data_IF_343290084853
#
_entry.id   IF_343290084853
#
_cell.length_a   1.000
_cell.length_b   1.000
_cell.length_c   1.000
_cell.angle_alpha   90.00
_cell.angle_beta   90.00
_cell.angle_gamma   90.00
#
_symmetry.space_group_name_H-M   'P 1'
#
loop_
_entity.id
_entity.type
_entity.pdbx_description
1 polymer ?
2 polymer ?
3 polymer ?
4 water ?
#
loop_
_entity_poly.entity_id
_entity_poly.type
_entity_poly.pdbx_seq_one_letter_code
_entity_poly.pdbx_strand_id
2 'polydeoxyribonucleotide' '(DC)(DC)(DA)(DT)(DA)(DT)(DA)(DT)(DA)(DT)(DG)(DC)' ?
3 'polydeoxyribonucleotide' '(DG)(DC)(DA)(DT)(DA)(DT)(DA)(DT)(DA)(DT)(DG)(DG)' ?
#
# COMPACT_ATOMS: atom_id res chain seq x y z
N UNK A 3 -31.95 9.44 -2.24
CA UNK A 3 -31.90 10.88 -1.85
C UNK A 3 -31.02 11.04 -0.59
N UNK A 4 -31.61 10.95 0.61
CA UNK A 4 -30.84 11.12 1.86
C UNK A 4 -29.75 10.05 2.05
N UNK A 5 -29.93 8.89 1.42
CA UNK A 5 -28.95 7.82 1.49
C UNK A 5 -28.08 7.73 0.23
N UNK A 6 -28.05 8.79 -0.56
CA UNK A 6 -27.26 8.80 -1.78
C UNK A 6 -25.77 8.89 -1.46
N UNK A 7 -24.96 8.21 -2.26
CA UNK A 7 -23.53 8.24 -2.10
C UNK A 7 -22.95 9.21 -3.10
N UNK A 8 -22.49 10.36 -2.60
CA UNK A 8 -21.83 11.36 -3.43
C UNK A 8 -20.33 11.33 -3.28
N UNK A 9 -19.67 12.28 -3.92
CA UNK A 9 -18.21 12.34 -3.92
C UNK A 9 -17.66 12.38 -2.51
N UNK A 10 -18.27 13.18 -1.64
CA UNK A 10 -17.75 13.32 -0.28
C UNK A 10 -17.79 12.00 0.49
N UNK A 11 -18.85 11.21 0.30
CA UNK A 11 -18.97 9.89 0.94
C UNK A 11 -17.94 8.92 0.36
N UNK A 12 -17.79 8.97 -0.96
CA UNK A 12 -16.82 8.11 -1.64
C UNK A 12 -15.41 8.40 -1.14
N UNK A 13 -15.05 9.67 -1.09
CA UNK A 13 -13.70 10.04 -0.70
C UNK A 13 -13.45 9.77 0.79
N UNK A 14 -14.45 9.99 1.63
CA UNK A 14 -14.33 9.65 3.04
C UNK A 14 -14.17 8.15 3.23
N UNK A 15 -14.92 7.37 2.46
CA UNK A 15 -14.86 5.92 2.55
C UNK A 15 -13.49 5.41 2.08
N UNK A 16 -13.00 5.96 0.98
CA UNK A 16 -11.72 5.56 0.41
C UNK A 16 -10.60 5.76 1.43
N UNK A 17 -10.53 6.98 1.97
CA UNK A 17 -9.54 7.29 2.99
C UNK A 17 -9.67 6.40 4.23
N UNK A 18 -10.89 6.07 4.60
CA UNK A 18 -11.10 5.18 5.77
C UNK A 18 -10.61 3.75 5.51
N UNK A 19 -10.81 3.24 4.29
CA UNK A 19 -10.26 1.93 3.92
C UNK A 19 -8.74 1.92 3.98
N UNK A 20 -8.11 2.98 3.50
CA UNK A 20 -6.65 3.09 3.56
C UNK A 20 -6.12 3.16 4.98
N UNK A 21 -6.96 3.54 5.93
CA UNK A 21 -6.56 3.59 7.33
C UNK A 21 -6.86 2.28 8.07
N UNK A 22 -8.03 1.71 7.79
CA UNK A 22 -8.56 0.61 8.59
C UNK A 22 -8.76 -0.70 7.84
N UNK A 23 -8.62 -0.68 6.52
CA UNK A 23 -8.83 -1.89 5.70
C UNK A 23 -10.31 -2.19 5.57
N UNK A 24 -10.69 -3.45 5.77
CA UNK A 24 -12.08 -3.88 5.69
C UNK A 24 -12.82 -3.37 6.92
N UNK A 25 -13.48 -2.26 6.74
CA UNK A 25 -14.08 -1.52 7.83
C UNK A 25 -15.59 -1.77 7.94
N UNK A 26 -16.13 -2.75 7.22
CA UNK A 26 -17.58 -2.97 7.23
C UNK A 26 -18.12 -3.19 8.66
N UNK A 27 -17.35 -3.89 9.51
CA UNK A 27 -17.79 -4.17 10.87
C UNK A 27 -17.66 -2.97 11.82
N UNK A 28 -17.01 -1.88 11.39
CA UNK A 28 -16.84 -0.71 12.27
C UNK A 28 -17.49 0.55 11.68
N UNK A 29 -18.38 0.37 10.71
CA UNK A 29 -19.13 1.49 10.15
C UNK A 29 -19.83 2.30 11.25
N UNK A 30 -20.43 1.63 12.22
CA UNK A 30 -21.15 2.31 13.30
C UNK A 30 -20.25 3.29 14.05
N UNK A 31 -19.04 2.84 14.41
CA UNK A 31 -18.03 3.70 15.03
C UNK A 31 -17.63 4.88 14.12
N UNK A 32 -17.41 4.58 12.84
CA UNK A 32 -16.85 5.58 11.94
C UNK A 32 -17.84 6.69 11.62
N UNK A 33 -19.12 6.36 11.58
CA UNK A 33 -20.15 7.38 11.40
C UNK A 33 -20.29 8.20 12.70
N UNK A 34 -20.33 7.51 13.83
CA UNK A 34 -20.47 8.16 15.13
C UNK A 34 -19.36 9.18 15.44
N UNK A 35 -18.14 8.93 15.00
CA UNK A 35 -17.06 9.87 15.30
C UNK A 35 -16.76 10.89 14.19
N UNK A 36 -17.59 10.91 13.15
CA UNK A 36 -17.48 11.92 12.11
C UNK A 36 -16.57 11.57 10.95
N UNK A 37 -15.93 10.39 11.00
CA UNK A 37 -15.08 9.97 9.88
C UNK A 37 -15.88 9.80 8.59
N UNK A 38 -17.09 9.26 8.71
CA UNK A 38 -17.94 9.03 7.54
C UNK A 38 -19.22 9.85 7.72
N UNK A 39 -19.68 10.52 6.67
CA UNK A 39 -21.00 11.18 6.80
C UNK A 39 -22.12 10.14 7.03
N UNK A 40 -23.22 10.58 7.63
CA UNK A 40 -24.31 9.66 7.98
C UNK A 40 -24.94 9.11 6.72
N UNK A 41 -24.80 7.80 6.53
CA UNK A 41 -25.59 7.03 5.56
C UNK A 41 -25.86 5.66 6.22
N UNK A 42 -26.74 4.85 5.63
CA UNK A 42 -27.03 3.54 6.21
C UNK A 42 -25.81 2.63 6.14
N UNK A 43 -25.71 1.69 7.09
CA UNK A 43 -24.61 0.71 7.09
C UNK A 43 -24.66 -0.12 5.83
N UNK A 44 -25.86 -0.50 5.38
CA UNK A 44 -26.02 -1.30 4.17
C UNK A 44 -25.45 -0.58 2.94
N UNK A 45 -25.75 0.72 2.81
CA UNK A 45 -25.27 1.48 1.67
C UNK A 45 -23.74 1.60 1.66
N UNK A 46 -23.18 1.96 2.81
CA UNK A 46 -21.73 1.98 2.94
C UNK A 46 -21.10 0.60 2.66
N UNK A 47 -21.74 -0.47 3.12
CA UNK A 47 -21.26 -1.83 2.85
C UNK A 47 -21.28 -2.18 1.36
N UNK A 48 -22.35 -1.78 0.68
CA UNK A 48 -22.49 -1.98 -0.77
C UNK A 48 -21.41 -1.21 -1.51
N UNK A 49 -21.20 0.04 -1.09
CA UNK A 49 -20.21 0.92 -1.72
C UNK A 49 -18.81 0.37 -1.50
N UNK A 50 -18.50 -0.09 -0.29
CA UNK A 50 -17.24 -0.79 -0.02
C UNK A 50 -17.03 -1.94 -1.00
N UNK A 51 -18.02 -2.83 -1.12
CA UNK A 51 -17.88 -3.98 -2.01
C UNK A 51 -17.64 -3.55 -3.46
N UNK A 52 -18.42 -2.56 -3.91
CA UNK A 52 -18.29 -2.01 -5.25
C UNK A 52 -16.90 -1.41 -5.51
N UNK A 53 -16.39 -0.68 -4.54
CA UNK A 53 -15.11 0.00 -4.67
C UNK A 53 -13.98 -1.03 -4.72
N UNK A 54 -14.10 -2.11 -3.95
CA UNK A 54 -13.07 -3.16 -3.96
C UNK A 54 -13.13 -4.02 -5.22
N UNK A 55 -14.31 -4.27 -5.77
CA UNK A 55 -14.41 -4.99 -7.05
C UNK A 55 -13.85 -4.12 -8.19
N UNK A 56 -14.06 -2.80 -8.11
CA UNK A 56 -13.53 -1.88 -9.10
C UNK A 56 -12.00 -1.83 -9.00
N UNK A 57 -11.46 -1.88 -7.79
CA UNK A 57 -9.99 -1.97 -7.61
C UNK A 57 -9.45 -3.25 -8.24
N UNK A 58 -10.10 -4.37 -7.95
CA UNK A 58 -9.69 -5.65 -8.54
C UNK A 58 -9.72 -5.63 -10.06
N UNK A 59 -10.80 -5.11 -10.63
CA UNK A 59 -10.92 -5.00 -12.08
C UNK A 59 -9.81 -4.11 -12.66
N UNK A 60 -9.52 -3.00 -11.98
CA UNK A 60 -8.51 -2.05 -12.43
C UNK A 60 -7.11 -2.70 -12.47
N UNK A 61 -6.79 -3.42 -11.41
CA UNK A 61 -5.52 -4.15 -11.32
C UNK A 61 -5.42 -5.25 -12.38
N UNK A 62 -6.50 -6.00 -12.59
CA UNK A 62 -6.46 -7.09 -13.57
C UNK A 62 -6.31 -6.59 -14.99
N UNK A 63 -6.97 -5.49 -15.33
CA UNK A 63 -6.77 -4.79 -16.60
C UNK A 63 -5.33 -4.37 -16.81
N UNK A 64 -4.77 -3.68 -15.82
CA UNK A 64 -3.39 -3.21 -15.92
C UNK A 64 -2.40 -4.38 -16.08
N UNK A 65 -2.57 -5.45 -15.29
CA UNK A 65 -1.77 -6.67 -15.45
C UNK A 65 -1.81 -7.20 -16.89
N UNK A 66 -3.00 -7.24 -17.48
CA UNK A 66 -3.17 -7.71 -18.86
C UNK A 66 -2.48 -6.78 -19.84
N UNK A 67 -2.71 -5.48 -19.70
CA UNK A 67 -2.11 -4.49 -20.61
C UNK A 67 -0.59 -4.53 -20.54
N UNK A 68 -0.05 -4.55 -19.32
CA UNK A 68 1.39 -4.59 -19.10
C UNK A 68 2.02 -5.84 -19.71
N UNK A 69 1.35 -6.98 -19.55
CA UNK A 69 1.79 -8.25 -20.12
C UNK A 69 1.94 -8.18 -21.64
N UNK A 70 0.90 -7.70 -22.32
CA UNK A 70 0.91 -7.61 -23.77
C UNK A 70 1.97 -6.62 -24.25
N UNK A 71 2.12 -5.50 -23.55
CA UNK A 71 3.13 -4.52 -23.93
C UNK A 71 4.52 -5.13 -23.82
N UNK A 72 4.77 -5.86 -22.73
CA UNK A 72 6.05 -6.51 -22.49
C UNK A 72 6.36 -7.61 -23.51
N UNK A 73 5.38 -8.45 -23.82
CA UNK A 73 5.57 -9.50 -24.81
C UNK A 73 6.06 -8.91 -26.14
N UNK A 74 5.40 -7.84 -26.58
CA UNK A 74 5.79 -7.14 -27.81
C UNK A 74 7.19 -6.53 -27.69
N UNK A 75 7.49 -5.91 -26.55
CA UNK A 75 8.82 -5.33 -26.35
C UNK A 75 9.92 -6.40 -26.34
N UNK A 76 9.62 -7.57 -25.79
CA UNK A 76 10.58 -8.68 -25.76
C UNK A 76 11.01 -9.10 -27.16
N UNK A 77 10.04 -9.18 -28.08
CA UNK A 77 10.30 -9.57 -29.46
C UNK A 77 11.23 -8.61 -30.18
N UNK A 78 11.01 -7.32 -30.01
CA UNK A 78 11.89 -6.33 -30.63
C UNK A 78 13.26 -6.40 -30.03
N UNK A 79 13.30 -6.51 -28.71
CA UNK A 79 14.57 -6.67 -28.01
C UNK A 79 15.34 -7.88 -28.56
N UNK A 80 14.65 -9.02 -28.67
CA UNK A 80 15.26 -10.23 -29.24
C UNK A 80 15.75 -10.03 -30.68
N UNK A 81 14.94 -9.36 -31.51
CA UNK A 81 15.32 -9.05 -32.90
C UNK A 81 16.52 -8.10 -32.98
N UNK A 82 16.57 -7.13 -32.07
CA UNK A 82 17.67 -6.17 -31.98
C UNK A 82 18.98 -6.85 -31.51
N UNK A 83 18.88 -7.82 -30.59
CA UNK A 83 20.05 -8.57 -30.13
C UNK A 83 20.77 -9.36 -31.23
N UNK A 84 20.00 -10.04 -32.07
CA UNK A 84 20.57 -10.87 -33.14
C UNK A 84 21.29 -10.03 -34.20
N UNK A 85 20.82 -8.80 -34.43
CA UNK A 85 21.48 -7.87 -35.35
C UNK A 85 22.79 -7.36 -34.77
N UNK A 86 22.76 -6.94 -33.50
CA UNK A 86 23.98 -6.58 -32.79
C UNK A 86 24.98 -7.72 -32.88
N UNK A 87 24.50 -8.95 -32.69
CA UNK A 87 25.37 -10.14 -32.69
C UNK A 87 25.83 -10.52 -34.11
N UNK A 88 24.94 -10.40 -35.09
CA UNK A 88 25.29 -10.66 -36.49
C UNK A 88 26.08 -9.50 -37.10
N UNK A 89 26.15 -8.37 -36.39
CA UNK A 89 26.97 -7.24 -36.79
C UNK A 89 26.23 -6.20 -37.60
N UNK A 90 24.99 -6.51 -37.99
CA UNK A 90 24.16 -5.59 -38.79
C UNK A 90 24.04 -4.22 -38.14
N UNK A 91 23.82 -4.19 -36.83
CA UNK A 91 23.79 -2.95 -36.06
C UNK A 91 25.08 -2.84 -35.25
N UNK A 92 25.66 -1.64 -35.22
CA UNK A 92 26.89 -1.39 -34.47
C UNK A 92 26.60 -1.26 -32.98
N UNK A 93 27.30 -2.08 -32.20
CA UNK A 93 27.20 -2.03 -30.74
C UNK A 93 27.96 -0.83 -30.15
N UNK A 94 28.82 -0.22 -30.95
CA UNK A 94 29.82 0.74 -30.46
C UNK A 94 29.28 2.16 -30.19
N UNK A 95 28.13 2.51 -30.77
CA UNK A 95 27.49 3.81 -30.50
C UNK A 95 26.01 3.77 -30.86
N UNK A 96 25.22 3.18 -29.96
CA UNK A 96 23.79 2.97 -30.16
C UNK A 96 23.00 4.17 -29.64
N UNK A 97 21.81 4.46 -30.21
CA UNK A 97 21.01 5.57 -29.68
C UNK A 97 20.58 5.31 -28.24
N UNK A 98 20.37 6.37 -27.47
CA UNK A 98 19.87 6.25 -26.09
C UNK A 98 18.54 5.50 -26.08
N UNK A 99 17.69 5.82 -27.05
CA UNK A 99 16.38 5.17 -27.20
C UNK A 99 16.48 4.05 -28.25
N UNK A 100 16.42 2.80 -27.78
CA UNK A 100 16.49 1.60 -28.64
C UNK A 100 15.64 0.47 -28.03
N UNK A 101 15.43 -0.64 -28.76
CA UNK A 101 14.59 -1.74 -28.24
C UNK A 101 14.98 -2.28 -26.85
N UNK A 102 16.27 -2.36 -26.56
CA UNK A 102 16.70 -2.84 -25.24
C UNK A 102 16.32 -1.83 -24.14
N UNK A 103 16.52 -0.53 -24.40
CA UNK A 103 16.19 0.51 -23.41
C UNK A 103 14.67 0.68 -23.20
N UNK A 104 13.89 0.54 -24.28
CA UNK A 104 12.43 0.47 -24.16
C UNK A 104 11.99 -0.68 -23.26
N UNK A 105 12.56 -1.86 -23.48
CA UNK A 105 12.21 -3.03 -22.68
C UNK A 105 12.57 -2.83 -21.20
N UNK A 106 13.77 -2.31 -20.96
CA UNK A 106 14.26 -2.16 -19.60
C UNK A 106 13.42 -1.17 -18.81
N UNK A 107 13.17 0.00 -19.40
CA UNK A 107 12.39 1.04 -18.72
C UNK A 107 10.98 0.56 -18.42
N UNK A 108 10.35 -0.15 -19.37
CA UNK A 108 9.02 -0.70 -19.12
C UNK A 108 9.04 -1.71 -17.97
N UNK A 109 10.02 -2.60 -17.97
CA UNK A 109 10.16 -3.59 -16.90
C UNK A 109 10.28 -2.95 -15.51
N UNK A 110 11.09 -1.91 -15.40
CA UNK A 110 11.31 -1.29 -14.09
C UNK A 110 10.30 -0.18 -13.79
N UNK A 111 9.45 0.15 -14.76
CA UNK A 111 8.40 1.13 -14.55
C UNK A 111 7.57 0.77 -13.32
N UNK A 112 7.43 1.73 -12.41
CA UNK A 112 6.48 1.62 -11.33
C UNK A 112 5.61 2.86 -11.37
N UNK A 113 4.36 2.71 -11.78
CA UNK A 113 3.44 3.82 -11.85
C UNK A 113 2.16 3.42 -11.14
N UNK A 114 1.52 4.39 -10.52
CA UNK A 114 0.27 4.15 -9.78
C UNK A 114 -0.79 3.53 -10.69
N UNK A 115 -1.51 2.54 -10.16
CA UNK A 115 -2.61 1.91 -10.87
C UNK A 115 -3.90 2.55 -10.36
N UNK A 116 -4.44 3.47 -11.15
CA UNK A 116 -5.48 4.37 -10.71
C UNK A 116 -6.80 4.16 -11.43
N UNK A 117 -7.90 4.41 -10.72
CA UNK A 117 -9.22 4.43 -11.34
C UNK A 117 -10.09 5.54 -10.75
N UNK A 118 -11.14 5.90 -11.50
CA UNK A 118 -12.11 6.88 -11.08
C UNK A 118 -13.34 6.14 -10.58
N UNK A 119 -13.96 6.65 -9.53
CA UNK A 119 -15.07 5.93 -8.92
C UNK A 119 -16.12 6.90 -8.40
N UNK A 120 -17.30 6.85 -9.02
CA UNK A 120 -18.41 7.76 -8.68
C UNK A 120 -18.02 9.24 -8.72
N UNK A 121 -17.26 9.63 -9.74
CA UNK A 121 -16.86 11.01 -9.92
C UNK A 121 -15.71 11.47 -9.04
N UNK A 122 -15.15 10.55 -8.26
CA UNK A 122 -13.93 10.80 -7.52
C UNK A 122 -12.79 10.15 -8.31
N UNK A 123 -11.77 10.94 -8.63
CA UNK A 123 -10.71 10.47 -9.50
C UNK A 123 -9.45 10.02 -8.74
N UNK A 124 -8.61 9.25 -9.43
CA UNK A 124 -7.30 8.87 -8.94
C UNK A 124 -7.30 8.01 -7.68
N UNK A 125 -8.27 7.12 -7.52
CA UNK A 125 -8.21 6.13 -6.46
C UNK A 125 -7.14 5.11 -6.83
N UNK A 126 -6.29 4.74 -5.86
CA UNK A 126 -5.23 3.78 -6.12
C UNK A 126 -5.70 2.37 -5.82
N UNK A 127 -5.86 1.59 -6.89
CA UNK A 127 -6.38 0.23 -6.79
C UNK A 127 -5.44 -0.72 -6.04
N UNK A 128 -4.13 -0.61 -6.30
CA UNK A 128 -3.15 -1.45 -5.59
C UNK A 128 -3.11 -1.13 -4.08
N UNK A 129 -3.14 0.14 -3.75
CA UNK A 129 -3.13 0.56 -2.35
C UNK A 129 -4.33 0.03 -1.61
N UNK A 130 -5.51 0.18 -2.19
CA UNK A 130 -6.71 -0.41 -1.60
C UNK A 130 -6.58 -1.91 -1.34
N UNK A 131 -6.22 -2.65 -2.38
CA UNK A 131 -6.16 -4.10 -2.25
C UNK A 131 -5.11 -4.55 -1.25
N UNK A 132 -3.93 -3.94 -1.27
CA UNK A 132 -2.83 -4.38 -0.39
C UNK A 132 -3.06 -3.95 1.06
N UNK A 133 -3.68 -2.80 1.27
CA UNK A 133 -3.95 -2.34 2.61
C UNK A 133 -4.99 -3.22 3.30
N UNK A 134 -6.03 -3.63 2.57
CA UNK A 134 -7.03 -4.51 3.14
C UNK A 134 -6.39 -5.86 3.50
N UNK A 135 -5.63 -6.45 2.58
CA UNK A 135 -4.95 -7.71 2.88
C UNK A 135 -3.92 -7.56 3.99
N UNK A 136 -3.13 -6.49 3.99
CA UNK A 136 -2.10 -6.28 5.00
C UNK A 136 -2.70 -6.12 6.39
N UNK A 137 -3.72 -5.28 6.50
CA UNK A 137 -4.31 -5.02 7.80
C UNK A 137 -5.08 -6.23 8.34
N UNK A 138 -5.77 -6.96 7.47
CA UNK A 138 -6.35 -8.27 7.83
C UNK A 138 -5.28 -9.19 8.39
N UNK A 139 -4.16 -9.29 7.68
CA UNK A 139 -3.07 -10.17 8.10
C UNK A 139 -2.53 -9.75 9.47
N UNK A 140 -2.28 -8.45 9.65
CA UNK A 140 -1.77 -7.93 10.93
C UNK A 140 -2.77 -8.15 12.07
N UNK A 141 -4.04 -7.86 11.82
CA UNK A 141 -5.05 -8.08 12.85
C UNK A 141 -5.06 -9.56 13.27
N UNK A 142 -5.00 -10.45 12.29
CA UNK A 142 -5.04 -11.86 12.57
C UNK A 142 -3.82 -12.32 13.36
N UNK A 143 -2.65 -11.83 12.99
CA UNK A 143 -1.43 -12.12 13.73
C UNK A 143 -1.55 -11.74 15.21
N UNK A 144 -1.99 -10.52 15.49
CA UNK A 144 -2.11 -10.07 16.88
C UNK A 144 -3.24 -10.75 17.65
N UNK A 145 -4.39 -10.93 16.99
CA UNK A 145 -5.54 -11.56 17.65
C UNK A 145 -5.40 -13.06 17.78
N UNK A 146 -4.52 -13.68 17.01
CA UNK A 146 -4.28 -15.13 17.15
C UNK A 146 -3.41 -15.47 18.34
N UNK A 147 -2.38 -14.68 18.55
CA UNK A 147 -1.31 -14.99 19.53
C UNK A 147 -1.18 -14.00 20.69
N UNK A 148 -1.69 -12.77 20.53
CA UNK A 148 -1.47 -11.73 21.53
C UNK A 148 -2.75 -10.96 21.84
N UNK A 149 -3.88 -11.66 21.76
CA UNK A 149 -5.19 -11.03 21.83
C UNK A 149 -5.39 -10.29 23.14
N UNK A 150 -4.99 -10.92 24.24
CA UNK A 150 -5.14 -10.33 25.57
C UNK A 150 -4.15 -9.22 25.89
N UNK A 151 -3.01 -9.19 25.21
CA UNK A 151 -2.04 -8.09 25.39
C UNK A 151 -1.23 -7.87 24.11
N UNK A 152 -1.75 -7.04 23.20
CA UNK A 152 -1.06 -6.71 21.95
C UNK A 152 0.37 -6.17 22.10
N UNK A 153 0.69 -5.54 23.25
CA UNK A 153 2.03 -5.00 23.47
C UNK A 153 3.09 -6.09 23.54
N UNK A 154 2.65 -7.33 23.76
CA UNK A 154 3.57 -8.48 23.78
C UNK A 154 3.89 -8.99 22.39
N UNK A 155 3.25 -8.44 21.36
CA UNK A 155 3.49 -8.85 19.98
C UNK A 155 4.97 -8.82 19.63
N UNK A 156 5.43 -9.94 19.07
CA UNK A 156 6.83 -10.10 18.71
C UNK A 156 6.94 -10.52 17.26
N UNK A 157 8.01 -10.07 16.60
CA UNK A 157 8.35 -10.56 15.26
C UNK A 157 9.02 -11.93 15.32
N UNK A 158 9.36 -12.40 16.51
CA UNK A 158 10.06 -13.67 16.68
C UNK A 158 11.42 -13.61 16.02
N UNK A 159 11.80 -14.69 15.36
CA UNK A 159 13.11 -14.79 14.72
C UNK A 159 13.15 -14.22 13.31
N UNK A 160 12.00 -13.81 12.79
CA UNK A 160 11.97 -13.10 11.52
C UNK A 160 12.83 -11.85 11.65
N UNK A 161 13.86 -11.72 10.81
CA UNK A 161 14.74 -10.55 10.86
C UNK A 161 14.55 -9.62 9.65
N UNK A 162 13.89 -8.46 9.86
CA UNK A 162 13.68 -7.55 8.74
C UNK A 162 14.96 -6.79 8.38
N UNK A 163 15.06 -6.33 7.14
CA UNK A 163 16.20 -5.51 6.71
C UNK A 163 16.26 -4.30 7.63
N UNK A 164 17.48 -3.84 7.97
CA UNK A 164 17.58 -2.65 8.79
C UNK A 164 17.23 -1.37 8.01
N UNK A 165 16.66 -0.38 8.69
CA UNK A 165 16.41 0.91 8.06
C UNK A 165 17.76 1.56 7.75
N UNK A 166 17.82 2.39 6.72
CA UNK A 166 19.09 3.01 6.35
C UNK A 166 19.09 4.50 6.64
N UNK A 167 20.02 4.92 7.50
CA UNK A 167 20.28 6.32 7.81
C UNK A 167 19.08 7.03 8.40
N UNK A 168 18.34 6.35 9.27
CA UNK A 168 17.29 7.03 10.03
C UNK A 168 17.93 7.88 11.09
N UNK A 169 17.25 8.97 11.45
CA UNK A 169 17.77 9.95 12.41
C UNK A 169 17.66 9.42 13.86
N UNK A 170 16.78 8.44 14.07
CA UNK A 170 16.60 7.80 15.37
C UNK A 170 17.24 6.43 15.33
N UNK A 171 17.48 5.85 16.51
CA UNK A 171 17.96 4.47 16.66
C UNK A 171 16.79 3.52 16.52
N UNK A 172 16.67 2.89 15.36
CA UNK A 172 15.47 2.12 15.03
C UNK A 172 15.80 0.68 14.79
N UNK A 173 15.30 -0.18 15.66
CA UNK A 173 15.63 -1.61 15.66
C UNK A 173 14.37 -2.45 15.47
N UNK A 174 14.52 -3.77 15.51
CA UNK A 174 13.39 -4.69 15.42
C UNK A 174 12.30 -4.33 16.43
N UNK A 175 12.70 -3.87 17.62
CA UNK A 175 11.73 -3.53 18.65
C UNK A 175 10.81 -2.41 18.24
N UNK A 176 11.36 -1.43 17.55
CA UNK A 176 10.56 -0.32 17.07
C UNK A 176 9.65 -0.76 15.94
N UNK A 177 10.15 -1.65 15.07
CA UNK A 177 9.26 -2.27 14.07
C UNK A 177 8.04 -2.90 14.73
N UNK A 178 8.26 -3.70 15.76
CA UNK A 178 7.17 -4.33 16.50
C UNK A 178 6.18 -3.28 17.03
N UNK A 179 6.70 -2.23 17.65
CA UNK A 179 5.87 -1.20 18.26
C UNK A 179 5.10 -0.41 17.19
N UNK A 180 5.74 -0.13 16.06
CA UNK A 180 5.06 0.53 14.94
C UNK A 180 3.86 -0.30 14.47
N UNK A 181 4.06 -1.61 14.33
CA UNK A 181 2.96 -2.47 13.89
C UNK A 181 1.82 -2.56 14.92
N UNK A 182 2.16 -2.59 16.20
CA UNK A 182 1.16 -2.60 17.26
C UNK A 182 0.36 -1.30 17.19
N UNK A 183 1.10 -0.19 17.05
CA UNK A 183 0.53 1.13 16.73
C UNK A 183 -0.49 1.10 15.60
N UNK A 184 -0.10 0.53 14.46
CA UNK A 184 -1.02 0.44 13.31
C UNK A 184 -2.28 -0.38 13.65
N UNK A 185 -2.10 -1.52 14.32
CA UNK A 185 -3.20 -2.35 14.80
C UNK A 185 -4.15 -1.55 15.70
N UNK A 186 -3.58 -0.75 16.59
CA UNK A 186 -4.39 -0.02 17.56
C UNK A 186 -5.10 1.19 16.96
N UNK A 187 -4.41 1.96 16.12
CA UNK A 187 -4.88 3.29 15.72
C UNK A 187 -5.15 3.44 14.23
N UNK A 188 -4.69 2.48 13.44
CA UNK A 188 -4.84 2.52 11.98
C UNK A 188 -3.60 2.95 11.22
N UNK A 189 -3.55 2.58 9.95
CA UNK A 189 -2.45 2.98 9.09
C UNK A 189 -2.56 4.48 8.86
N UNK A 190 -1.44 5.17 8.99
CA UNK A 190 -1.42 6.63 8.77
C UNK A 190 -1.63 7.43 10.03
N UNK A 191 -1.97 6.76 11.13
CA UNK A 191 -2.26 7.44 12.39
C UNK A 191 -0.96 7.67 13.17
N UNK A 192 0.01 8.32 12.52
CA UNK A 192 1.36 8.43 13.06
C UNK A 192 1.49 9.26 14.30
N UNK A 193 0.71 10.33 14.40
CA UNK A 193 0.66 11.17 15.59
C UNK A 193 0.25 10.35 16.84
N UNK A 194 -0.84 9.59 16.72
CA UNK A 194 -1.33 8.78 17.84
C UNK A 194 -0.34 7.69 18.22
N UNK A 195 0.26 7.05 17.22
CA UNK A 195 1.31 6.05 17.42
C UNK A 195 2.53 6.66 18.12
N UNK A 196 3.00 7.80 17.63
CA UNK A 196 4.10 8.52 18.25
C UNK A 196 3.80 8.90 19.70
N UNK A 197 2.58 9.32 19.98
CA UNK A 197 2.24 9.86 21.30
C UNK A 197 1.89 8.81 22.36
N UNK A 198 1.70 7.56 21.94
CA UNK A 198 1.33 6.50 22.90
C UNK A 198 2.55 6.14 23.77
N UNK A 199 2.49 6.42 25.07
CA UNK A 199 3.68 6.13 25.89
C UNK A 199 4.00 4.64 26.05
N UNK A 200 3.02 3.77 25.86
CA UNK A 200 3.24 2.32 25.89
C UNK A 200 4.11 1.84 24.72
N UNK A 201 4.12 2.58 23.61
CA UNK A 201 4.84 2.12 22.44
C UNK A 201 6.33 2.48 22.43
N UNK A 202 6.73 3.43 23.27
CA UNK A 202 8.13 3.81 23.40
C UNK A 202 8.83 4.35 22.15
N UNK A 203 8.08 4.94 21.24
CA UNK A 203 8.70 5.49 20.04
C UNK A 203 8.44 7.00 19.87
N UNK A 204 8.03 7.66 20.95
CA UNK A 204 7.73 9.09 20.90
C UNK A 204 8.91 9.93 20.38
N UNK A 205 10.11 9.64 20.86
CA UNK A 205 11.33 10.36 20.47
C UNK A 205 12.00 9.81 19.20
N UNK A 206 11.37 8.85 18.53
CA UNK A 206 11.99 8.19 17.38
C UNK A 206 11.35 8.53 16.04
N UNK A 207 10.24 9.28 16.09
CA UNK A 207 9.46 9.63 14.92
C UNK A 207 9.43 11.15 14.77
N UNK A 208 9.60 11.65 13.55
CA UNK A 208 9.73 13.08 13.31
C UNK A 208 8.72 13.60 12.29
N UNK A 209 7.58 14.08 12.79
CA UNK A 209 6.47 14.54 11.95
C UNK A 209 6.46 16.05 11.73
N UNK A 242 13.14 17.12 7.26
CA UNK A 242 14.57 16.91 7.32
C UNK A 242 14.88 15.59 8.05
N UNK A 243 14.40 15.45 9.28
CA UNK A 243 14.63 14.23 10.10
C UNK A 243 13.85 13.03 9.58
N UNK A 244 14.42 11.83 9.71
CA UNK A 244 13.78 10.58 9.26
C UNK A 244 13.68 9.62 10.46
N UNK A 245 12.51 8.98 10.66
CA UNK A 245 11.34 8.90 9.79
C UNK A 245 10.29 9.98 10.00
N UNK A 246 9.76 10.46 8.89
CA UNK A 246 8.49 11.16 8.87
C UNK A 246 7.37 10.23 8.45
N UNK A 247 6.21 10.82 8.15
CA UNK A 247 5.00 10.05 7.83
C UNK A 247 5.23 9.10 6.65
N UNK A 248 5.83 9.60 5.59
CA UNK A 248 6.02 8.78 4.39
C UNK A 248 6.95 7.58 4.64
N UNK A 249 7.97 7.75 5.47
CA UNK A 249 8.92 6.65 5.72
C UNK A 249 8.27 5.60 6.55
N UNK A 250 7.44 6.02 7.50
CA UNK A 250 6.70 5.08 8.33
C UNK A 250 5.72 4.22 7.51
N UNK A 251 4.97 4.86 6.62
CA UNK A 251 4.10 4.13 5.68
C UNK A 251 4.86 3.08 4.88
N UNK A 252 5.95 3.47 4.25
CA UNK A 252 6.77 2.51 3.49
C UNK A 252 7.28 1.36 4.37
N UNK A 253 7.67 1.67 5.60
CA UNK A 253 8.19 0.65 6.51
C UNK A 253 7.11 -0.35 6.94
N UNK A 254 5.89 0.13 7.19
CA UNK A 254 4.79 -0.76 7.52
C UNK A 254 4.47 -1.70 6.34
N UNK A 255 4.38 -1.14 5.12
CA UNK A 255 4.14 -1.94 3.90
C UNK A 255 5.20 -3.03 3.78
N UNK A 256 6.46 -2.66 3.98
CA UNK A 256 7.55 -3.61 3.84
C UNK A 256 7.43 -4.72 4.88
N UNK A 257 7.24 -4.33 6.14
CA UNK A 257 7.16 -5.28 7.23
C UNK A 257 6.04 -6.31 7.04
N UNK A 258 4.87 -5.86 6.61
CA UNK A 258 3.73 -6.76 6.46
C UNK A 258 3.88 -7.65 5.24
N UNK A 259 4.47 -7.11 4.18
CA UNK A 259 4.81 -7.93 3.01
C UNK A 259 5.88 -8.95 3.38
N UNK A 260 6.87 -8.51 4.16
CA UNK A 260 7.94 -9.38 4.66
C UNK A 260 7.41 -10.54 5.52
N UNK A 261 6.51 -10.23 6.46
CA UNK A 261 5.88 -11.26 7.30
C UNK A 261 5.00 -12.22 6.49
N UNK A 262 4.23 -11.68 5.56
CA UNK A 262 3.36 -12.50 4.70
C UNK A 262 4.14 -13.36 3.72
N UNK A 263 5.41 -13.05 3.50
CA UNK A 263 6.23 -13.77 2.54
C UNK A 263 5.90 -13.33 1.13
#
# INVERSE_FOLDING_TARGET
GPDMDSIGESEVRALYKAILKFGNLKEILDELIADGTLPVKSFEKYGETYDEMMEAAKDCVHEEEKNRKEILEKLEKHATAYRAKLKSGEIKAENQPKDNPLTRLSLKKREKKAVLFNFKGVKSLNAESLLSRVEDLKYLKNLINSNYKDDPLKFSLGNNTPKPVQNWSSNWTKEEDEKLLIGVFKYGYGSWTQIRDDPFLGITDKIFLNEVHNPVAKKSASSSDTTPTPSKKGKGITGSSKKVPGAIHLGRRVDYLLSFLRGGLNTKSPS
#
